data_IF_091302710208
#
_entry.id   IF_091302710208
#
_cell.length_a   1.000
_cell.length_b   1.000
_cell.length_c   1.000
_cell.angle_alpha   90.00
_cell.angle_beta   90.00
_cell.angle_gamma   90.00
#
_symmetry.space_group_name_H-M   'P 1'
#
loop_
_entity.id
_entity.type
_entity.pdbx_description
1 polymer ?
#
# COMPACT_ATOMS: atom_id res chain seq x y z
N UNK A 1 21.14 -6.95 -4.65
CA UNK A 1 20.78 -5.81 -5.08
C UNK A 1 18.88 -5.80 -4.50
N UNK A 2 19.23 -5.03 -3.44
CA UNK A 2 17.55 -4.53 -2.64
C UNK A 2 17.36 -3.94 -2.50
N UNK A 3 18.32 -2.78 -2.16
CA UNK A 3 17.95 -1.50 -1.81
C UNK A 3 16.99 -0.36 -3.20
N UNK A 4 17.06 -1.12 -4.07
CA UNK A 4 16.49 -0.42 -5.11
C UNK A 4 14.75 -1.52 -5.34
N UNK A 5 14.34 -2.60 -5.25
CA UNK A 5 13.01 -2.79 -5.11
C UNK A 5 12.94 -2.29 -3.85
N UNK A 6 13.38 -2.11 -2.64
CA UNK A 6 12.94 -1.50 -1.12
C UNK A 6 12.52 -0.43 -1.65
N UNK A 7 13.08 0.91 -2.60
CA UNK A 7 12.90 2.22 -2.86
C UNK A 7 11.74 2.02 -4.01
N UNK A 8 11.80 1.17 -4.69
CA UNK A 8 10.34 1.33 -5.67
C UNK A 8 9.62 1.04 -4.72
N UNK A 9 8.80 -0.11 -3.68
CA UNK A 9 8.13 -0.75 -3.30
C UNK A 9 7.67 0.50 -2.27
N UNK A 10 8.67 0.84 -1.78
CA UNK A 10 8.12 2.65 -0.87
C UNK A 10 7.06 3.52 -2.11
N UNK A 11 8.27 3.71 -3.04
CA UNK A 11 7.70 4.79 -3.33
C UNK A 11 6.06 4.63 -4.19
N UNK A 12 5.76 3.27 -4.30
CA UNK A 12 4.78 3.12 -4.60
C UNK A 12 3.21 2.46 -3.84
N UNK A 13 3.81 2.63 -2.50
CA UNK A 13 3.20 2.64 -1.56
C UNK A 13 2.88 4.00 -1.44
N UNK A 14 3.69 5.15 -1.48
CA UNK A 14 3.23 6.72 -1.01
C UNK A 14 2.06 7.00 -2.16
N UNK A 15 2.57 6.10 -3.79
CA UNK A 15 1.69 6.19 -4.85
C UNK A 15 0.24 5.78 -4.83
N UNK A 16 0.15 4.57 -3.95
CA UNK A 16 -1.18 4.34 -3.41
C UNK A 16 -1.94 5.29 -2.75
N UNK A 17 -2.08 5.56 -1.47
CA UNK A 17 -2.36 7.26 -1.32
C UNK A 17 -3.06 8.16 -2.07
N UNK A 18 -2.12 8.34 -3.39
CA UNK A 18 -2.54 9.65 -4.20
C UNK A 18 -2.86 9.13 -5.64
N UNK A 19 -2.90 7.78 -5.69
CA UNK A 19 -3.10 7.75 -7.35
C UNK A 19 -3.60 5.94 -7.09
N UNK A 20 -4.36 5.74 -6.37
CA UNK A 20 -4.62 3.97 -6.15
C UNK A 20 -5.56 3.18 -7.24
N UNK A 21 -5.64 3.57 -8.36
CA UNK A 21 -6.10 2.99 -9.50
C UNK A 21 -4.94 2.82 -10.32
N UNK A 22 -4.16 3.63 -10.04
CA UNK A 22 -2.70 2.92 -11.74
C UNK A 22 -1.72 2.58 -10.73
N UNK A 23 -1.88 2.33 -9.67
CA UNK A 23 -0.57 1.78 -8.90
C UNK A 23 -1.30 0.44 -8.68
N UNK A 24 -2.59 -0.04 -8.47
CA UNK A 24 -3.06 -1.49 -8.66
C UNK A 24 -3.53 -2.31 -9.91
N UNK A 25 -2.80 -1.16 -11.18
CA UNK A 25 -2.53 -2.17 -12.05
C UNK A 25 -1.09 -2.82 -11.84
N UNK A 26 -0.31 -2.47 -11.14
CA UNK A 26 0.89 -3.13 -11.21
C UNK A 26 1.43 -4.21 -10.15
N UNK A 27 -0.23 -4.43 -9.09
CA UNK A 27 0.10 -5.02 -8.28
C UNK A 27 0.01 -6.61 -8.52
N UNK A 28 0.63 -7.28 -7.88
CA UNK A 28 0.25 -8.99 -8.29
C UNK A 28 0.66 -9.63 -6.53
N UNK A 29 0.38 -11.00 -7.29
CA UNK A 29 0.75 -11.83 -6.21
C UNK A 29 2.30 -12.07 -5.19
N UNK A 30 2.94 -11.35 -5.84
CA UNK A 30 4.60 -11.67 -5.78
C UNK A 30 4.48 -10.12 -4.70
N UNK A 31 4.21 -9.38 -5.05
CA UNK A 31 4.41 -7.61 -4.60
C UNK A 31 3.59 -6.95 -3.09
N UNK A 32 2.18 -7.34 -3.51
CA UNK A 32 0.74 -7.05 -2.36
C UNK A 32 1.25 -7.08 -0.89
N UNK A 33 2.32 -7.29 -0.91
CA UNK A 33 2.01 -7.47 0.74
C UNK A 33 3.18 -6.17 1.29
N UNK A 34 4.51 -5.97 0.19
CA UNK A 34 5.12 -4.99 0.00
C UNK A 34 4.53 -3.43 -0.57
N UNK A 35 3.82 -3.72 -1.13
CA UNK A 35 3.32 -2.32 -1.70
C UNK A 35 2.08 -1.96 -0.72
N UNK A 36 1.27 -2.47 -0.58
CA UNK A 36 -0.20 -2.49 0.06
C UNK A 36 0.12 -2.32 1.50
N UNK A 37 1.46 -2.81 2.18
CA UNK A 37 1.73 -3.02 3.17
C UNK A 37 2.62 -1.69 3.91
N UNK A 38 2.86 -2.03 5.10
CA UNK A 38 3.85 -0.60 5.42
C UNK A 38 5.69 -0.92 4.82
N UNK A 39 5.80 -0.57 3.93
CA UNK A 39 7.52 -0.83 3.33
C UNK A 39 7.98 -0.04 3.82
N UNK A 40 7.96 1.00 5.03
CA UNK A 40 8.69 2.06 5.19
C UNK A 40 10.01 2.04 6.23
N UNK A 41 10.96 2.72 6.11
CA UNK A 41 12.31 2.68 6.62
C UNK A 41 11.96 3.23 8.18
N UNK A 42 12.33 2.40 9.40
CA UNK A 42 12.14 2.91 10.65
C UNK A 42 10.69 3.99 10.61
N UNK A 43 9.75 3.84 10.21
CA UNK A 43 9.07 4.44 10.38
C UNK A 43 7.80 4.84 11.79
N UNK A 44 7.62 6.12 12.35
CA UNK A 44 7.29 6.73 13.29
C UNK A 44 5.72 5.83 13.62
N UNK A 45 5.08 5.50 14.63
CA UNK A 45 3.48 5.28 14.49
C UNK A 45 2.67 6.15 13.98
N UNK A 46 2.84 7.66 14.04
CA UNK A 46 1.97 8.51 13.47
C UNK A 46 2.50 8.70 11.92
N UNK A 47 3.05 8.27 11.24
CA UNK A 47 3.34 7.94 9.99
C UNK A 47 2.68 6.66 9.24
N UNK A 48 2.82 5.47 10.36
CA UNK A 48 2.18 4.64 9.85
C UNK A 48 0.37 4.28 9.95
N UNK A 49 0.56 5.53 10.90
CA UNK A 49 -1.23 6.17 11.42
C UNK A 49 -1.74 6.68 9.74
N UNK A 50 -1.01 7.59 10.00
CA UNK A 50 -1.05 8.75 8.56
C UNK A 50 -1.82 7.80 7.00
N UNK A 51 -0.48 6.89 6.79
CA UNK A 51 -0.30 5.91 6.06
C UNK A 51 -1.61 5.66 5.48
N UNK A 52 -2.14 4.77 6.94
CA UNK A 52 -2.85 3.74 6.80
C UNK A 52 -4.54 4.11 6.46
N UNK A 53 -4.60 5.66 7.28
CA UNK A 53 -5.58 6.23 6.86
C UNK A 53 -5.97 6.66 5.44
N UNK A 54 -4.82 7.30 5.08
CA UNK A 54 -4.73 7.99 3.33
C UNK A 54 -4.81 6.78 2.84
N UNK A 55 -4.19 5.77 2.54
CA UNK A 55 -4.10 4.46 1.56
C UNK A 55 -5.58 3.68 1.23
N UNK A 56 -5.95 3.46 2.73
CA UNK A 56 -7.66 2.67 2.96
C UNK A 56 -8.53 3.61 2.17
N UNK A 57 -8.45 5.12 2.55
CA UNK A 57 -9.41 6.16 2.28
C UNK A 57 -9.20 6.33 0.61
N UNK A 58 -8.22 6.51 0.15
CA UNK A 58 -7.98 6.43 -1.05
C UNK A 58 -8.29 4.66 -2.13
N UNK A 59 -8.20 4.00 -1.88
CA UNK A 59 -8.70 2.50 -2.23
C UNK A 59 -10.23 2.87 -1.87
N UNK A 60 -10.77 2.90 -0.72
CA UNK A 60 -12.45 2.60 -0.66
C UNK A 60 -12.91 3.67 -1.85
N UNK A 61 -12.40 4.83 -2.38
CA UNK A 61 -13.42 5.96 -3.05
C UNK A 61 -13.41 4.96 -4.38
N UNK A 62 -12.50 3.98 -4.83
CA UNK A 62 -12.43 3.87 -6.08
C UNK A 62 -13.76 2.68 -6.22
N UNK A 63 -14.50 3.22 -7.42
CA UNK A 63 -15.61 2.66 -7.96
C UNK A 63 -15.54 1.26 -8.65
N UNK A 64 -14.42 1.11 -9.14
CA UNK A 64 -13.99 0.03 -9.60
C UNK A 64 -14.14 -1.28 -8.86
N UNK A 65 -14.27 -2.23 -8.47
CA UNK A 65 -14.18 -4.10 -8.40
C UNK A 65 -12.96 -4.52 -8.75
N UNK A 66 -11.68 -4.50 -7.81
CA UNK A 66 -10.61 -5.62 -8.23
C UNK A 66 -10.09 -6.10 -7.14
N UNK A 67 -9.77 -7.34 -7.39
CA UNK A 67 -8.99 -8.67 -6.37
C UNK A 67 -7.84 -7.77 -5.58
N UNK A 68 -7.19 -7.11 -6.56
CA UNK A 68 -6.01 -6.46 -6.01
C UNK A 68 -6.64 -5.07 -4.90
N UNK A 69 -8.06 -4.56 -5.09
CA UNK A 69 -8.44 -3.45 -3.82
C UNK A 69 -8.04 -3.86 -2.67
N UNK A 70 -9.28 -5.38 -3.26
CA UNK A 70 -9.58 -5.95 -1.87
C UNK A 70 -8.36 -6.54 -1.16
N UNK A 71 -7.79 -7.28 -1.62
CA UNK A 71 -6.45 -7.60 -1.18
C UNK A 71 -5.53 -6.76 -0.36
N UNK A 72 -5.25 -5.36 -1.17
CA UNK A 72 -4.09 -4.38 -0.48
C UNK A 72 -5.51 -3.94 1.02
N UNK A 73 -6.47 -3.52 0.98
CA UNK A 73 -7.30 -3.47 1.66
C UNK A 73 -7.16 -4.33 3.13
N UNK A 74 -7.20 -5.67 2.39
CA UNK A 74 -6.65 -6.94 3.70
C UNK A 74 -4.95 -6.52 4.28
N UNK A 75 -4.47 -6.79 3.60
CA UNK A 75 -3.31 -6.18 4.00
C UNK A 75 -2.54 -4.82 4.56
N UNK A 76 -3.12 -3.36 4.06
CA UNK A 76 -3.30 -2.56 5.03
C UNK A 76 -3.91 -2.58 6.30
N UNK A 77 -4.89 -3.57 6.56
CA UNK A 77 -5.85 -3.77 7.87
C UNK A 77 -4.75 -4.91 8.29
N UNK A 78 -4.64 -6.07 8.10
CA UNK A 78 -3.12 -6.75 8.84
C UNK A 78 -2.00 -5.95 9.07
N UNK A 79 -1.62 -5.28 8.75
CA UNK A 79 -0.31 -4.77 8.80
C UNK A 79 -0.41 -3.30 10.24
N UNK A 80 -1.81 -3.28 10.61
CA UNK A 80 -1.98 -1.70 12.05
C UNK A 80 -2.43 -3.01 12.83
N UNK A 81 -2.50 -4.38 12.70
CA UNK A 81 -2.68 -5.23 13.92
C UNK A 81 -1.81 -6.23 14.25
N UNK A 82 -0.39 -5.88 13.76
CA UNK A 82 1.20 -6.47 13.87
C UNK A 82 1.76 -6.09 15.33
#
# INVERSE_FOLDING_TARGET
MTSFQEGLNIAMAYALSVNPSEILKFVNSSNVDYICGIPFIEPTQDEIDSYYLKASAALKKLTSESHWKEKCLSTLTSAMNK
#
